data_IF_004509662913
#
_entry.id   IF_004509662913
#
_cell.length_a   1.000
_cell.length_b   1.000
_cell.length_c   1.000
_cell.angle_alpha   90.00
_cell.angle_beta   90.00
_cell.angle_gamma   90.00
#
_symmetry.space_group_name_H-M   'P 1'
#
loop_
_entity.id
_entity.type
_entity.pdbx_description
1 polymer ?
#
# COMPACT_ATOMS: atom_id res chain seq x y z
N UNK A 1 -21.24 -0.58 -1.34
CA UNK A 1 -19.69 0.31 -1.85
C UNK A 1 -20.25 1.87 -2.16
N UNK A 2 -19.84 2.21 -0.41
CA UNK A 2 -19.94 4.22 -0.80
C UNK A 2 -18.16 4.76 -1.94
N UNK A 3 -18.66 5.40 -2.97
CA UNK A 3 -17.49 6.11 -3.28
C UNK A 3 -16.99 7.43 -2.14
N UNK A 4 -16.39 7.27 -1.91
CA UNK A 4 -15.33 8.70 -1.01
C UNK A 4 -13.99 9.03 -2.16
N UNK A 5 -14.04 9.38 -2.95
CA UNK A 5 -12.38 9.85 -3.85
C UNK A 5 -12.22 10.60 -3.02
N UNK A 6 -10.58 10.52 -2.54
CA UNK A 6 -9.67 11.12 -1.84
C UNK A 6 -9.09 11.31 -2.94
N UNK A 7 -9.05 12.39 -4.05
CA UNK A 7 -7.95 12.98 -5.20
C UNK A 7 -6.18 12.89 -4.73
N UNK A 8 -6.07 13.48 -3.81
CA UNK A 8 -4.83 13.25 -3.36
C UNK A 8 -3.89 12.08 -3.17
N UNK A 9 -4.87 10.87 -2.74
CA UNK A 9 -4.36 9.60 -2.99
C UNK A 9 -4.03 9.00 -4.50
N UNK A 10 -4.54 9.88 -5.26
CA UNK A 10 -4.27 9.52 -6.71
C UNK A 10 -2.56 9.80 -7.21
N UNK A 11 -2.19 9.14 -7.66
CA UNK A 11 -0.91 9.56 -8.52
C UNK A 11 -0.53 8.60 -10.06
N UNK A 12 -0.21 9.39 -11.39
CA UNK A 12 -0.54 9.23 -12.44
C UNK A 12 0.33 8.12 -12.73
N UNK A 13 0.55 7.04 -13.55
CA UNK A 13 1.95 6.66 -14.19
C UNK A 13 1.70 7.13 -15.86
N UNK A 14 2.96 7.12 -16.62
CA UNK A 14 3.04 7.54 -17.71
C UNK A 14 2.05 6.51 -18.64
N UNK A 15 2.73 4.87 -18.28
CA UNK A 15 1.82 4.27 -19.06
C UNK A 15 0.48 3.16 -18.54
N UNK A 16 -0.83 4.00 -18.38
CA UNK A 16 -1.60 3.56 -17.71
C UNK A 16 -0.93 2.92 -16.30
N UNK A 17 -1.88 3.02 -15.43
CA UNK A 17 -2.15 1.87 -14.32
C UNK A 17 -2.76 0.36 -14.26
N UNK A 18 -1.92 -0.83 -14.20
CA UNK A 18 -2.15 -1.75 -14.77
C UNK A 18 -2.11 -2.57 -13.40
N UNK A 19 -2.62 -2.93 -12.31
CA UNK A 19 -2.87 -3.49 -11.55
C UNK A 19 -2.65 -5.24 -11.40
N UNK A 20 -1.81 -6.09 -11.26
CA UNK A 20 -1.72 -7.39 -11.09
C UNK A 20 -1.73 -8.10 -9.80
N UNK A 21 -1.92 -7.52 -8.55
CA UNK A 21 -1.78 -7.94 -7.42
C UNK A 21 -3.01 -6.93 -6.39
N UNK A 22 -3.43 -7.54 -5.25
CA UNK A 22 -3.94 -6.92 -4.44
C UNK A 22 -3.03 -6.79 -2.85
N UNK A 23 -2.67 -5.85 -1.87
CA UNK A 23 -2.45 -5.84 -0.96
C UNK A 23 -2.95 -5.84 -0.07
N UNK A 24 -3.33 -6.13 0.79
CA UNK A 24 -4.38 -6.49 2.13
C UNK A 24 -3.03 -5.51 3.40
N UNK A 25 -3.73 -4.66 3.71
CA UNK A 25 -3.17 -3.73 5.08
C UNK A 25 -3.89 -3.71 6.26
N UNK A 26 -3.47 -3.56 7.06
CA UNK A 26 -5.15 -2.77 8.42
C UNK A 26 -4.38 -1.35 8.79
N UNK A 27 -5.34 -0.43 9.17
CA UNK A 27 -5.61 0.94 9.21
C UNK A 27 -4.16 1.43 10.29
N UNK A 28 -3.98 0.59 11.87
CA UNK A 28 -3.85 0.36 13.20
C UNK A 28 -4.64 2.14 13.59
N UNK A 29 -5.73 2.20 12.94
CA UNK A 29 -7.00 2.62 13.60
C UNK A 29 -8.32 2.15 14.11
N UNK A 30 -9.20 3.29 14.91
CA UNK A 30 -10.85 2.32 15.54
C UNK A 30 -11.59 2.56 14.58
N UNK A 31 -11.42 3.61 13.57
CA UNK A 31 -12.55 3.94 12.96
C UNK A 31 -12.13 4.51 11.28
N UNK A 32 -13.26 4.05 10.18
CA UNK A 32 -12.73 4.39 8.75
C UNK A 32 -12.69 5.84 8.82
N UNK A 33 -13.70 6.67 9.40
CA UNK A 33 -13.39 8.06 9.74
C UNK A 33 -12.42 8.43 10.14
N UNK A 34 -11.48 8.23 11.15
CA UNK A 34 -9.72 8.39 11.58
C UNK A 34 -9.35 8.36 10.24
N UNK A 35 -9.32 7.37 9.58
CA UNK A 35 -8.18 6.25 8.70
C UNK A 35 -8.53 7.78 7.24
N UNK A 36 -9.91 8.15 6.92
CA UNK A 36 -10.20 8.99 5.92
C UNK A 36 -10.12 10.52 6.18
N UNK A 37 -9.88 10.57 7.43
CA UNK A 37 -9.62 11.90 7.60
C UNK A 37 -7.90 12.36 7.87
N UNK A 38 -7.79 11.29 8.26
CA UNK A 38 -5.89 11.25 8.15
C UNK A 38 -5.48 11.77 6.63
N UNK A 39 -5.91 10.33 5.43
CA UNK A 39 -5.66 10.41 4.38
C UNK A 39 -5.87 11.53 3.26
N UNK A 40 -6.91 12.42 4.02
CA UNK A 40 -7.79 13.51 3.29
C UNK A 40 -7.08 14.76 3.47
N UNK A 41 -5.96 15.30 4.95
CA UNK A 41 -4.83 15.50 5.40
C UNK A 41 -4.13 16.40 4.29
N UNK A 42 -4.07 17.44 3.96
CA UNK A 42 -2.82 17.79 3.20
C UNK A 42 -1.34 18.11 4.19
N UNK A 43 -1.13 18.16 5.29
CA UNK A 43 -0.28 18.18 5.99
C UNK A 43 0.30 16.98 6.08
N UNK A 44 -0.52 15.94 6.20
CA UNK A 44 0.10 14.50 6.44
C UNK A 44 0.72 13.72 4.92
N UNK A 45 1.66 12.63 5.20
CA UNK A 45 2.26 12.24 3.67
C UNK A 45 1.15 11.77 3.28
N UNK A 46 1.14 11.90 1.36
CA UNK A 46 0.55 11.29 0.67
C UNK A 46 0.34 10.03 0.53
N UNK A 47 -0.12 9.14 1.58
CA UNK A 47 -0.39 7.92 1.60
C UNK A 47 -1.83 7.75 1.67
N UNK A 48 -2.08 5.96 1.27
CA UNK A 48 -3.53 5.66 1.29
C UNK A 48 -3.50 4.58 0.34
N UNK A 49 -4.62 4.22 0.47
CA UNK A 49 -5.27 2.51 -0.61
C UNK A 49 -6.26 3.16 -1.34
N UNK A 50 -6.99 2.21 -2.07
CA UNK A 50 -8.05 2.39 -3.15
C UNK A 50 -9.04 1.86 -2.76
N UNK A 51 -9.34 1.48 -1.47
CA UNK A 51 -10.33 0.49 -0.58
C UNK A 51 -10.14 0.68 0.91
N UNK A 52 -10.97 1.15 1.24
CA UNK A 52 -10.83 0.76 2.78
C UNK A 52 -12.03 0.22 3.61
N UNK A 53 -12.35 -0.84 4.34
CA UNK A 53 -12.83 -1.64 4.61
C UNK A 53 -13.28 -1.20 6.36
N UNK A 54 -14.41 -0.28 6.31
CA UNK A 54 -14.46 -0.63 7.63
C UNK A 54 -15.14 -1.80 8.79
N UNK A 55 -15.05 -1.74 10.01
CA UNK A 55 -15.87 -2.97 10.97
C UNK A 55 -16.78 -3.60 10.62
N UNK A 56 -18.09 -3.20 10.28
CA UNK A 56 -19.10 -2.98 9.98
C UNK A 56 -19.19 -4.27 8.48
N UNK A 57 -18.35 -3.86 7.84
CA UNK A 57 -18.22 -4.65 6.22
C UNK A 57 -18.12 -3.39 5.57
N UNK A 58 -18.12 -2.04 5.81
CA UNK A 58 -18.89 -0.92 4.66
C UNK A 58 -17.53 -0.87 3.80
N UNK A 59 -17.64 -0.96 3.00
CA UNK A 59 -16.59 -0.66 1.59
C UNK A 59 -16.58 0.92 1.18
N UNK A 60 -15.55 1.77 1.40
CA UNK A 60 -15.33 2.77 0.74
C UNK A 60 -14.49 2.36 -0.25
N UNK A 61 -14.60 2.97 -1.61
CA UNK A 61 -13.86 3.57 -2.55
C UNK A 61 -13.01 4.93 -2.22
N UNK A 62 -12.23 4.80 -2.46
CA UNK A 62 -11.03 6.24 -2.08
C UNK A 62 -10.26 6.13 -3.08
N UNK A 63 -10.34 5.50 -3.97
CA UNK A 63 -9.21 6.31 -5.07
C UNK A 63 -9.85 5.26 -6.68
N UNK A 64 -9.19 6.25 -7.30
CA UNK A 64 -9.72 5.61 -9.17
C UNK A 64 -8.88 4.05 -9.02
N UNK A 65 -9.30 3.32 -10.03
CA UNK A 65 -8.70 2.07 -10.26
C UNK A 65 -8.05 2.03 -11.42
N UNK A 66 -8.08 3.37 -12.13
CA UNK A 66 -7.19 4.14 -12.94
C UNK A 66 -5.85 4.66 -12.58
N UNK A 67 -5.67 4.81 -11.78
CA UNK A 67 -4.54 5.67 -10.76
C UNK A 67 -4.15 4.75 -9.62
N UNK A 68 -2.46 4.60 -9.45
CA UNK A 68 -2.47 3.78 -8.03
C UNK A 68 -2.08 4.99 -6.84
N UNK A 69 -1.59 4.19 -5.76
CA UNK A 69 -1.84 4.90 -4.80
C UNK A 69 -0.37 4.32 -3.52
N UNK A 70 -0.05 5.20 -2.56
CA UNK A 70 1.25 4.65 -2.11
C UNK A 70 0.74 4.20 -0.88
N UNK A 71 0.88 3.01 -0.98
CA UNK A 71 -0.10 2.05 0.05
C UNK A 71 1.29 0.85 0.70
N UNK A 72 1.98 0.47 -0.18
CA UNK A 72 3.37 -0.41 0.18
C UNK A 72 5.21 -0.08 0.21
N UNK A 73 5.11 1.11 0.17
CA UNK A 73 6.46 2.06 0.35
C UNK A 73 7.28 0.92 -0.10
N UNK A 74 8.78 0.69 0.77
CA UNK A 74 9.72 -0.40 0.14
C UNK A 74 9.58 -1.60 0.89
N UNK A 75 9.92 -3.03 -0.02
CA UNK A 75 9.48 -4.06 -0.66
C UNK A 75 10.95 -4.82 -0.09
N UNK A 76 11.01 -5.77 0.52
CA UNK A 76 12.08 -7.08 0.60
C UNK A 76 12.39 -7.41 -0.42
N UNK A 77 13.72 -7.95 -0.53
CA UNK A 77 13.87 -8.49 -1.62
C UNK A 77 13.38 -10.04 -1.51
N UNK A 78 12.60 -10.59 -3.08
CA UNK A 78 12.29 -11.82 -2.57
C UNK A 78 13.82 -12.90 -2.92
N UNK A 79 13.59 -14.05 -2.22
CA UNK A 79 14.17 -14.46 -2.16
C UNK A 79 15.57 -14.11 -2.55
N UNK A 80 15.99 -13.46 -0.97
CA UNK A 80 17.06 -12.90 -1.15
C UNK A 80 18.52 -14.23 -0.94
N UNK A 81 20.01 -14.38 -1.92
CA UNK A 81 20.92 -14.18 -1.81
C UNK A 81 21.82 -13.63 -0.94
N UNK A 82 22.02 -13.58 0.11
CA UNK A 82 22.98 -12.58 0.36
C UNK A 82 24.40 -12.50 -0.21
N UNK A 83 24.72 -13.12 -0.78
CA UNK A 83 25.85 -13.14 -1.60
C UNK A 83 25.64 -12.43 -2.64
N UNK A 84 24.64 -12.10 -3.31
CA UNK A 84 24.34 -11.32 -4.62
C UNK A 84 24.60 -10.22 -4.17
N UNK A 85 25.83 -9.61 -5.44
CA UNK A 85 26.80 -8.71 -5.82
C UNK A 85 25.37 -6.98 -5.96
N UNK A 86 24.09 -7.22 -6.40
CA UNK A 86 23.34 -6.71 -6.49
C UNK A 86 22.50 -6.42 -5.25
N UNK A 87 22.76 -6.78 -4.00
CA UNK A 87 22.28 -6.56 -2.82
C UNK A 87 23.33 -6.09 -1.41
N UNK A 88 24.62 -6.80 -1.56
CA UNK A 88 25.23 -6.64 -1.13
C UNK A 88 26.11 -5.34 -0.41
N UNK A 89 25.84 -5.39 0.82
CA UNK A 89 26.09 -4.01 1.49
C UNK A 89 25.20 -2.69 1.43
N UNK A 90 24.02 -3.33 0.81
CA UNK A 90 23.09 -2.16 0.35
C UNK A 90 22.12 -2.32 2.00
N UNK A 91 21.82 -0.87 2.31
CA UNK A 91 20.85 -0.90 3.54
C UNK A 91 18.99 -0.82 2.93
N UNK A 92 17.95 -1.27 3.68
CA UNK A 92 17.01 -2.13 3.08
C UNK A 92 16.33 -1.08 1.81
N UNK A 93 16.66 0.32 1.83
CA UNK A 93 15.93 1.19 0.81
C UNK A 93 16.80 1.23 -0.17
N UNK A 94 17.68 1.03 -0.36
CA UNK A 94 18.72 0.65 -1.41
C UNK A 94 18.80 -0.78 -2.31
N UNK A 95 18.34 -1.74 -1.27
CA UNK A 95 18.09 -2.88 -1.38
C UNK A 95 16.51 -3.16 -2.25
N UNK A 96 15.45 -2.43 -2.00
CA UNK A 96 13.78 -2.63 -2.28
C UNK A 96 14.34 -1.83 -3.58
N UNK A 97 15.08 -0.33 -3.57
CA UNK A 97 15.43 0.15 -5.02
C UNK A 97 15.24 -0.88 -5.89
N UNK A 98 16.21 -1.61 -5.64
CA UNK A 98 17.24 -2.86 -7.38
C UNK A 98 15.47 -3.27 -7.28
N UNK A 99 15.19 -4.03 -6.54
CA UNK A 99 14.02 -5.06 -6.15
C UNK A 99 13.23 -4.67 -7.24
N UNK A 100 12.91 -3.32 -7.22
CA UNK A 100 11.66 -2.69 -7.67
C UNK A 100 11.51 -2.80 -9.25
N UNK A 101 13.05 -2.91 -8.90
CA UNK A 101 13.25 -2.96 -11.15
C UNK A 101 12.67 -4.17 -11.43
N UNK A 102 12.78 -5.31 -11.02
CA UNK A 102 12.27 -6.83 -11.47
C UNK A 102 10.60 -6.17 -11.81
N UNK A 103 10.49 -7.22 -12.68
CA UNK A 103 9.06 -7.51 -13.25
C UNK A 103 8.18 -7.88 -11.87
N UNK A 104 7.10 -7.51 -11.92
CA UNK A 104 6.31 -8.89 -10.71
C UNK A 104 5.90 -10.23 -11.98
N UNK A 105 5.77 -11.71 -11.21
CA UNK A 105 5.98 -11.76 -9.88
C UNK A 105 7.28 -12.29 -9.46
N UNK A 106 8.01 -11.61 -10.20
CA UNK A 106 9.87 -11.96 -9.39
C UNK A 106 9.83 -10.94 -8.29
N UNK A 107 9.28 -10.22 -7.72
CA UNK A 107 9.33 -9.57 -6.42
C UNK A 107 7.84 -9.34 -5.90
N UNK A 108 7.95 -9.08 -4.73
CA UNK A 108 6.64 -8.52 -4.42
C UNK A 108 5.54 -7.27 -4.89
N UNK A 109 4.39 -7.14 -4.70
CA UNK A 109 3.51 -6.07 -5.45
C UNK A 109 4.27 -4.85 -4.85
N UNK A 110 4.00 -3.52 -5.92
CA UNK A 110 4.28 -2.18 -5.56
C UNK A 110 3.49 -1.48 -5.57
N UNK A 111 3.43 -0.02 -5.98
CA UNK A 111 2.59 0.82 -5.66
C UNK A 111 1.61 0.44 -7.00
N UNK A 112 2.55 1.01 -8.13
CA UNK A 112 2.09 0.89 -9.04
C UNK A 112 1.54 -0.21 -10.20
N UNK A 113 1.79 -1.53 -9.45
CA UNK A 113 0.86 -2.50 -10.03
C UNK A 113 -0.11 -3.57 -8.78
N UNK A 114 -0.46 -2.78 -8.35
CA UNK A 114 -1.19 -3.12 -7.50
C UNK A 114 -2.45 -2.76 -6.58
N UNK A 115 -3.78 -3.24 -6.06
CA UNK A 115 -4.76 -2.53 -5.83
C UNK A 115 -4.51 -2.68 -4.06
N UNK A 116 -4.34 -1.67 -3.16
CA UNK A 116 -4.30 -1.74 -1.50
C UNK A 116 -5.83 -1.44 -1.51
N UNK A 117 -5.85 -2.75 -0.16
CA UNK A 117 -7.09 -2.53 0.52
C UNK A 117 -6.92 -2.47 1.84
N UNK A 118 -7.07 -1.52 2.89
CA UNK A 118 -6.91 -1.64 4.28
C UNK A 118 -8.08 -1.93 5.22
N UNK A 119 -7.96 -2.62 5.89
CA UNK A 119 -8.99 -2.89 6.96
C UNK A 119 -8.80 -2.10 8.04
N UNK A 120 -10.45 -1.89 8.38
CA UNK A 120 -10.06 -0.45 9.85
C UNK A 120 -9.79 -1.74 11.16
N UNK A 121 -8.40 -1.77 12.08
CA UNK A 121 -8.63 -2.12 13.23
C UNK A 121 -7.30 -1.37 13.71
N UNK A 122 -7.11 -1.70 15.10
CA UNK A 122 -5.83 -1.67 15.93
C UNK A 122 -4.96 -2.96 16.18
N UNK A 123 -3.57 -2.70 16.14
CA UNK A 123 -3.27 -4.00 16.93
C UNK A 123 -3.41 -3.75 18.61
N UNK A 124 -3.80 -4.79 19.05
CA UNK A 124 -4.01 -4.43 19.91
C UNK A 124 -3.19 -5.75 21.20
N UNK A 125 -2.29 -6.01 20.56
CA UNK A 125 -1.13 -6.82 21.41
C UNK A 125 -1.23 -8.17 20.98
N UNK A 126 -0.86 -9.37 21.57
CA UNK A 126 -0.96 -10.67 21.58
C UNK A 126 -2.29 -10.58 22.79
N UNK A 127 -3.08 -11.62 22.13
CA UNK A 127 -4.51 -11.69 23.35
C UNK A 127 -3.67 -12.50 24.31
N UNK A 128 -4.25 -11.74 26.12
CA UNK A 128 -3.67 -13.08 26.84
C UNK A 128 -4.76 -14.21 26.88
N UNK A 129 -4.28 -14.93 26.70
CA UNK A 129 -4.93 -16.31 27.01
C UNK A 129 -4.79 -16.74 28.70
#
# INVERSE_FOLDING_TARGET
MIKYPIARLEFSNANSFKPQAIVLHRTDSSTAKNTLDTWSNPNNAKVGTHFLIDKDGTIYQCASLHKYTQHVGDIKVKNLDINNENYKNKTYKGASGVEKEKQYPNRYPINSDSIGIEVVGKFLGHDKN
#
